data_IF_525634974604
#
_entry.id   IF_525634974604
#
_cell.length_a   1.000
_cell.length_b   1.000
_cell.length_c   1.000
_cell.angle_alpha   90.00
_cell.angle_beta   90.00
_cell.angle_gamma   90.00
#
_symmetry.space_group_name_H-M   'P 1'
#
loop_
_entity.id
_entity.type
_entity.pdbx_description
1 polymer ?
#
# COMPACT_ATOMS: atom_id res chain seq x y z
N UNK A 1 21.80 -3.22 -45.91
CA UNK A 1 21.34 -2.88 -45.17
C UNK A 1 21.06 -2.12 -43.98
N UNK A 2 20.95 -2.11 -43.60
CA UNK A 2 20.14 -1.67 -42.12
C UNK A 2 19.87 -1.53 -41.45
N UNK A 3 19.75 -1.70 -40.55
CA UNK A 3 19.32 -1.08 -39.63
C UNK A 3 18.92 -1.24 -38.71
N UNK A 4 19.00 -0.90 -38.17
CA UNK A 4 18.21 -0.74 -37.45
C UNK A 4 17.53 -0.55 -36.31
N UNK A 5 17.44 -0.32 -35.34
CA UNK A 5 16.96 0.07 -34.08
C UNK A 5 16.40 0.49 -33.58
N UNK A 6 16.10 0.51 -32.83
CA UNK A 6 16.17 0.80 -32.06
C UNK A 6 15.77 0.98 -30.91
N UNK A 7 15.49 0.80 -30.35
CA UNK A 7 14.35 0.96 -29.65
C UNK A 7 14.04 1.41 -28.36
N UNK A 8 14.75 1.52 -27.63
CA UNK A 8 14.49 1.63 -26.58
C UNK A 8 13.54 2.54 -25.80
N UNK A 9 13.05 2.17 -25.45
CA UNK A 9 12.53 3.11 -24.91
C UNK A 9 12.37 3.03 -23.24
N UNK A 10 12.31 3.27 -22.61
CA UNK A 10 12.45 3.63 -21.40
C UNK A 10 11.36 3.60 -20.90
N UNK A 11 10.92 3.87 -20.21
CA UNK A 11 10.52 3.74 -19.45
C UNK A 11 10.05 4.69 -18.55
N UNK A 12 10.10 5.11 -18.11
CA UNK A 12 10.50 6.07 -17.58
C UNK A 12 9.30 5.96 -16.64
N UNK A 13 9.02 6.60 -16.18
CA UNK A 13 7.45 6.89 -15.27
C UNK A 13 7.87 6.27 -14.39
N UNK A 14 7.48 6.75 -13.60
CA UNK A 14 7.26 5.80 -12.43
C UNK A 14 7.64 4.78 -12.52
N UNK A 15 8.71 4.49 -11.41
CA UNK A 15 8.74 2.97 -11.35
C UNK A 15 8.21 2.25 -10.09
N UNK A 16 7.25 1.71 -10.60
CA UNK A 16 6.33 1.15 -8.92
C UNK A 16 7.10 0.31 -8.35
N UNK A 17 7.26 -0.18 -6.90
CA UNK A 17 7.81 -1.47 -6.63
C UNK A 17 6.69 -2.61 -6.57
N UNK A 18 7.66 -3.72 -6.60
CA UNK A 18 6.69 -4.94 -7.00
C UNK A 18 5.84 -5.42 -5.90
N UNK A 19 5.50 -4.77 -4.73
CA UNK A 19 4.35 -4.58 -4.21
C UNK A 19 3.05 -4.13 -5.10
N UNK A 20 3.52 -2.91 -4.87
CA UNK A 20 2.60 -1.63 -5.63
C UNK A 20 1.85 -2.20 -7.07
N UNK A 21 3.10 -3.30 -7.85
CA UNK A 21 2.70 -3.73 -8.82
C UNK A 21 1.66 -4.79 -8.78
N UNK A 22 1.72 -5.89 -7.58
CA UNK A 22 1.10 -6.76 -7.12
C UNK A 22 -0.12 -5.85 -6.26
N UNK A 23 -1.18 -4.71 -6.29
CA UNK A 23 -1.41 -4.26 -6.04
C UNK A 23 -1.47 -4.28 -4.29
N UNK A 24 -1.00 -4.05 -3.99
CA UNK A 24 -0.81 -4.20 -2.07
C UNK A 24 -0.86 -2.55 -2.02
N UNK A 25 -1.81 -2.28 -1.17
CA UNK A 25 -2.40 -0.84 -0.89
C UNK A 25 -3.46 -0.55 -1.59
N UNK A 26 -3.69 -1.16 -2.76
CA UNK A 26 -5.21 -0.88 -3.69
C UNK A 26 -6.33 -0.55 -2.70
N UNK A 27 -7.38 0.11 -3.83
CA UNK A 27 -8.67 0.41 -2.64
C UNK A 27 -9.27 -1.14 -3.48
N UNK A 28 -10.31 -1.48 -2.19
CA UNK A 28 -11.16 -2.56 -2.48
C UNK A 28 -12.48 -2.73 -1.15
N UNK A 29 -13.68 -3.47 -2.07
CA UNK A 29 -14.58 -3.96 -1.17
C UNK A 29 -14.58 -5.12 -0.65
N UNK A 30 -14.24 -6.14 -1.26
CA UNK A 30 -13.54 -7.33 -0.72
C UNK A 30 -12.41 -7.72 -1.81
N UNK A 31 -12.58 -8.97 -0.60
CA UNK A 31 -10.78 -9.48 -0.99
C UNK A 31 -10.85 -9.86 -2.87
N UNK A 32 -11.78 -10.22 -2.86
CA UNK A 32 -11.88 -10.80 -4.88
C UNK A 32 -11.56 -9.98 -5.45
N UNK A 33 -11.05 -8.42 -5.19
CA UNK A 33 -10.54 -7.39 -5.98
C UNK A 33 -9.50 -7.29 -6.00
N UNK A 34 -8.49 -8.04 -4.83
CA UNK A 34 -7.40 -7.87 -4.69
C UNK A 34 -6.80 -8.63 -5.85
N UNK A 35 -5.39 -7.95 -6.52
CA UNK A 35 -5.43 -9.09 -7.78
C UNK A 35 -4.24 -9.87 -7.14
N UNK A 36 -3.65 -10.35 -6.10
CA UNK A 36 -3.22 -11.67 -5.55
C UNK A 36 -4.28 -12.43 -4.59
N UNK A 37 -4.44 -13.75 -4.99
CA UNK A 37 -4.94 -14.69 -4.04
C UNK A 37 -4.70 -14.49 -2.71
N UNK A 38 -3.20 -14.06 -1.76
CA UNK A 38 -3.26 -14.17 -0.64
C UNK A 38 -3.27 -12.62 0.01
N UNK A 39 -4.11 -12.10 -0.70
CA UNK A 39 -4.18 -10.62 -0.22
C UNK A 39 -5.59 -10.64 0.25
N UNK A 40 -6.27 -9.90 1.16
CA UNK A 40 -7.48 -9.45 1.62
C UNK A 40 -7.79 -8.02 1.51
N UNK A 41 -8.84 -7.96 1.74
CA UNK A 41 -9.46 -6.30 1.36
C UNK A 41 -9.42 -6.08 3.09
N UNK A 42 -8.83 -5.20 3.68
CA UNK A 42 -8.79 -4.69 5.01
C UNK A 42 -10.14 -3.29 5.13
N UNK A 43 -11.05 -3.89 5.31
CA UNK A 43 -12.38 -3.09 5.35
C UNK A 43 -12.31 -2.00 6.41
N UNK A 44 -11.43 -1.83 7.42
CA UNK A 44 -11.32 -1.14 8.26
C UNK A 44 -10.46 0.54 7.85
N UNK A 45 -10.24 0.13 6.83
CA UNK A 45 -9.23 1.51 6.18
C UNK A 45 -10.55 2.18 5.08
N UNK A 46 -10.99 3.33 5.28
CA UNK A 46 -11.12 4.20 4.17
C UNK A 46 -10.91 3.59 2.93
N UNK A 47 -11.95 3.58 2.28
CA UNK A 47 -12.04 2.86 0.65
C UNK A 47 -11.07 0.96 0.87
N UNK A 48 -11.06 0.53 1.75
CA UNK A 48 -10.39 -0.80 1.57
C UNK A 48 -8.97 -0.90 1.25
N UNK A 49 -8.32 -1.83 1.72
CA UNK A 49 -6.74 -1.73 1.83
C UNK A 49 -6.64 -3.14 1.10
N UNK A 50 -5.92 -3.36 -0.12
CA UNK A 50 -5.33 -5.00 -0.48
C UNK A 50 -4.22 -5.17 0.20
N UNK A 51 -4.06 -5.96 1.18
CA UNK A 51 -3.01 -6.38 2.29
C UNK A 51 -3.34 -7.70 2.19
N UNK A 52 -1.82 -7.74 3.33
CA UNK A 52 -1.76 -9.56 3.14
C UNK A 52 -1.48 -9.57 4.59
N UNK A 53 -2.09 -10.57 5.52
CA UNK A 53 -2.26 -10.69 7.29
C UNK A 53 -1.70 -11.36 7.40
N UNK A 54 -1.20 -11.30 8.60
CA UNK A 54 -0.36 -12.53 9.27
C UNK A 54 1.29 -12.61 9.00
N UNK A 55 1.52 -11.41 8.17
CA UNK A 55 3.17 -11.47 8.34
C UNK A 55 3.91 -11.65 9.99
N UNK A 56 4.97 -12.28 9.81
CA UNK A 56 6.13 -11.84 11.09
C UNK A 56 7.30 -11.23 10.94
N UNK A 57 7.77 -10.74 9.64
CA UNK A 57 8.66 -10.20 9.34
C UNK A 57 8.66 -9.56 8.22
N UNK A 58 9.63 -8.50 7.34
CA UNK A 58 8.88 -7.78 6.48
C UNK A 58 9.48 -8.79 4.65
N UNK A 59 10.16 -9.60 5.19
CA UNK A 59 10.01 -10.87 4.36
C UNK A 59 9.09 -11.47 4.28
N UNK A 60 8.31 -11.35 4.71
CA UNK A 60 6.92 -12.39 4.93
C UNK A 60 6.10 -11.66 3.50
N UNK A 61 6.91 -10.35 3.10
CA UNK A 61 5.71 -9.38 2.54
C UNK A 61 6.40 -9.32 1.19
N UNK A 62 5.40 -8.58 0.09
CA UNK A 62 6.12 -8.53 -1.48
C UNK A 62 7.16 -7.48 -0.75
N UNK A 63 8.13 -7.49 -2.14
CA UNK A 63 9.18 -6.69 -1.60
C UNK A 63 8.44 -4.97 -2.14
N UNK A 64 9.23 -4.18 -1.60
CA UNK A 64 8.19 -2.94 -1.14
C UNK A 64 6.96 -2.76 -0.58
N UNK A 65 6.99 -3.73 0.63
CA UNK A 65 6.17 -3.42 1.45
C UNK A 65 6.80 -4.16 2.89
N UNK A 66 6.25 -3.64 3.81
CA UNK A 66 6.74 -3.62 5.09
C UNK A 66 5.65 -4.36 5.88
N UNK A 67 6.02 -5.23 7.06
CA UNK A 67 5.38 -5.60 8.13
C UNK A 67 5.09 -4.83 9.43
N UNK A 68 3.68 -4.82 9.79
CA UNK A 68 3.10 -3.48 10.74
C UNK A 68 2.01 -4.22 11.58
N UNK A 69 2.14 -3.81 12.34
CA UNK A 69 0.94 -4.30 13.76
C UNK A 69 0.22 -3.07 13.86
N UNK A 70 -0.77 -3.21 13.25
CA UNK A 70 -2.15 -2.33 13.90
C UNK A 70 -2.88 -2.72 15.10
N UNK A 71 -3.67 -1.30 15.03
CA UNK A 71 -4.27 -1.09 16.72
C UNK A 71 -5.22 -2.35 17.14
N UNK A 72 -5.71 -3.10 15.99
CA UNK A 72 -6.31 -4.36 16.47
C UNK A 72 -5.06 -5.87 16.96
N UNK A 73 -3.91 -5.56 16.82
CA UNK A 73 -2.87 -6.57 17.32
C UNK A 73 -2.80 -7.13 15.92
N UNK A 74 -3.17 -7.28 15.22
CA UNK A 74 -2.74 -7.82 13.92
C UNK A 74 -1.90 -7.43 12.63
N UNK A 75 -0.87 -8.43 12.72
CA UNK A 75 0.33 -7.60 11.27
C UNK A 75 -0.14 -7.60 10.22
N UNK A 76 0.05 -6.52 9.56
CA UNK A 76 -0.07 -6.84 7.90
C UNK A 76 0.76 -6.40 6.88
N UNK A 77 1.04 -6.58 5.60
CA UNK A 77 1.95 -5.44 4.76
C UNK A 77 1.18 -4.39 4.21
N UNK A 78 1.93 -3.49 4.60
CA UNK A 78 2.03 -2.03 4.05
C UNK A 78 2.43 -1.84 3.01
N UNK A 79 2.38 -0.85 1.88
CA UNK A 79 3.20 -0.58 0.93
C UNK A 79 4.09 0.99 1.39
N UNK A 80 5.43 0.11 0.72
CA UNK A 80 6.52 1.23 1.40
C UNK A 80 6.46 2.32 0.40
N UNK A 81 6.75 3.63 0.96
CA UNK A 81 6.37 4.82 0.48
C UNK A 81 7.42 6.13 0.88
N UNK A 82 7.59 6.74 -0.58
CA UNK A 82 8.71 8.25 0.05
C UNK A 82 7.61 8.91 -0.03
N UNK A 83 6.63 9.13 -0.51
CA UNK A 83 5.45 10.11 -0.58
C UNK A 83 4.45 9.85 -0.90
N UNK A 84 3.37 10.70 -0.86
CA UNK A 84 2.06 10.31 -0.46
C UNK A 84 1.78 9.41 -2.09
N UNK A 85 2.14 10.27 -3.52
CA UNK A 85 1.43 9.82 -4.38
C UNK A 85 2.17 8.62 -4.52
N UNK A 86 3.31 7.79 -3.88
CA UNK A 86 3.33 6.50 -4.41
C UNK A 86 2.58 5.69 -3.70
N UNK A 87 1.61 6.52 -2.89
CA UNK A 87 0.28 5.59 -2.18
C UNK A 87 -0.86 5.40 -2.89
N UNK A 88 -0.97 5.94 -4.10
CA UNK A 88 -2.15 6.08 -4.56
C UNK A 88 -2.43 5.78 -6.01
N UNK A 89 -1.60 5.21 -6.18
CA UNK A 89 -1.59 4.93 -7.58
C UNK A 89 -2.16 3.83 -8.25
N UNK A 90 -2.83 2.59 -7.11
CA UNK A 90 -3.96 2.37 -6.81
C UNK A 90 -5.31 2.43 -6.57
N UNK A 91 -5.65 3.65 -6.35
CA UNK A 91 -6.29 3.90 -5.04
C UNK A 91 -7.27 5.49 -6.05
N UNK A 92 -8.46 5.51 -5.82
CA UNK A 92 -8.93 6.79 -6.25
C UNK A 92 -8.68 7.72 -5.29
N UNK A 93 -9.03 8.98 -5.94
CA UNK A 93 -8.60 10.18 -5.22
C UNK A 93 -9.74 10.46 -3.87
N UNK A 94 -11.17 9.96 -3.75
CA UNK A 94 -11.42 9.69 -2.98
C UNK A 94 -11.24 8.88 -1.68
N UNK A 95 -10.36 8.12 -2.06
CA UNK A 95 -9.83 7.18 -0.83
C UNK A 95 -8.17 6.94 -0.58
N UNK A 96 -7.99 8.29 -0.72
CA UNK A 96 -6.50 8.55 -0.53
C UNK A 96 -5.56 7.83 0.70
N UNK A 97 -4.55 7.54 0.39
CA UNK A 97 -3.76 7.17 1.86
C UNK A 97 -2.87 8.16 1.87
N UNK A 98 -2.43 7.95 3.14
CA UNK A 98 -1.04 9.18 3.57
C UNK A 98 0.21 8.18 4.00
N UNK A 99 1.31 8.54 3.23
CA UNK A 99 2.56 8.17 3.77
C UNK A 99 3.37 8.16 5.21
N UNK A 100 3.32 7.25 5.81
CA UNK A 100 3.04 7.64 7.40
C UNK A 100 4.54 6.57 8.16
N UNK A 101 5.28 7.58 8.81
CA UNK A 101 6.09 6.32 9.71
C UNK A 101 5.83 6.43 10.90
N UNK A 102 4.84 7.07 11.59
CA UNK A 102 4.40 6.69 12.45
C UNK A 102 3.73 5.14 13.02
N UNK A 103 3.84 4.54 12.58
CA UNK A 103 3.41 2.91 12.49
C UNK A 103 4.74 1.94 13.77
N UNK A 104 4.21 0.85 14.03
CA UNK A 104 4.63 -0.30 14.67
C UNK A 104 5.00 -0.65 13.60
N UNK A 105 6.18 -1.09 13.13
CA UNK A 105 7.19 -2.19 12.37
C UNK A 105 7.71 -3.10 12.82
N UNK A 106 7.74 -4.33 12.58
CA UNK A 106 7.71 -5.70 13.41
C UNK A 106 9.22 -5.80 13.41
N UNK A 107 9.63 -4.94 12.58
CA UNK A 107 11.36 -5.50 12.55
C UNK A 107 11.82 -4.56 13.13
N UNK A 108 11.16 -3.30 13.30
CA UNK A 108 11.70 -2.36 13.98
C UNK A 108 12.45 -1.14 12.69
N UNK A 109 11.93 -1.16 11.83
CA UNK A 109 12.51 -0.16 10.79
C UNK A 109 12.78 1.63 11.25
N UNK A 110 13.44 1.92 11.03
CA UNK A 110 13.18 3.67 11.29
C UNK A 110 13.30 4.62 10.39
N UNK A 111 13.72 4.09 9.21
CA UNK A 111 13.80 5.14 8.01
C UNK A 111 12.46 4.88 6.99
N UNK A 112 11.62 4.41 7.53
CA UNK A 112 10.57 3.83 6.30
C UNK A 112 9.58 4.55 6.81
N UNK A 113 8.60 5.08 5.42
CA UNK A 113 7.19 5.35 5.98
C UNK A 113 6.23 4.24 4.90
N UNK A 114 5.12 3.97 5.30
CA UNK A 114 4.52 3.00 4.83
C UNK A 114 2.97 3.94 4.17
N UNK A 115 2.23 3.19 3.30
CA UNK A 115 0.60 4.21 2.99
C UNK A 115 -0.36 3.43 4.66
N UNK A 116 -0.87 4.18 4.62
CA UNK A 116 -2.24 4.02 5.64
C UNK A 116 -2.82 4.56 5.46
N UNK A 117 -4.26 4.26 4.99
CA UNK A 117 -5.80 5.37 4.88
C UNK A 117 -6.54 5.41 6.17
N UNK A 118 -6.95 6.60 6.06
CA UNK A 118 -7.81 6.58 7.33
C UNK A 118 -8.33 5.64 8.02
N UNK A 119 -9.08 4.91 8.78
CA UNK A 119 -9.84 4.39 9.62
C UNK A 119 -11.01 5.14 8.62
N UNK A 120 -11.86 3.43 8.59
CA UNK A 120 -13.01 3.93 7.29
C UNK A 120 -14.20 4.99 8.69
N UNK A 121 -13.80 4.22 9.91
CA UNK A 121 -14.98 5.40 11.11
C UNK A 121 -14.39 6.85 11.14
N UNK A 122 -13.18 6.83 10.68
CA UNK A 122 -12.80 8.18 10.98
C UNK A 122 -12.91 9.57 10.27
N UNK A 123 -13.85 8.86 9.48
CA UNK A 123 -14.42 9.86 8.17
C UNK A 123 -15.15 10.83 8.91
N UNK A 124 -15.76 10.36 9.66
CA UNK A 124 -16.23 11.37 10.20
C UNK A 124 -16.27 11.84 10.91
N UNK A 125 -14.91 12.03 11.57
CA UNK A 125 -14.64 13.11 12.22
C UNK A 125 -14.67 14.63 11.31
N UNK A 126 -14.37 14.08 10.47
CA UNK A 126 -13.62 15.30 9.92
C UNK A 126 -15.16 16.09 9.86
N UNK A 127 -15.76 15.85 9.83
CA UNK A 127 -16.18 16.29 9.96
C UNK A 127 -16.60 17.02 10.77
N UNK A 128 -16.29 17.02 11.78
CA UNK A 128 -16.21 17.14 12.33
C UNK A 128 -16.02 17.74 12.97
N UNK A 129 -17.18 18.33 12.70
CA UNK A 129 -16.31 18.79 13.48
C UNK A 129 -16.14 18.16 14.28
N UNK A 130 -15.78 18.45 13.86
CA UNK A 130 -15.37 18.43 14.55
C UNK A 130 -15.36 18.16 15.09
#
# INVERSE_FOLDING_TARGET
>A
MLFGLLVGLAGCGSSQSPANQLGVGADCTMSSQCMQPAQVCLTHFKGGYCGVSGCRHDTDCPAGSACVTEDNGVNYCFLICSQKTDCNMNRSAADESDCNSSLAFVDGDTNVKVCRPPDSGSVISDGGPG
#
